data_IF_469092730294
#
_entry.id   IF_469092730294
#
_cell.length_a   1.000
_cell.length_b   1.000
_cell.length_c   1.000
_cell.angle_alpha   90.00
_cell.angle_beta   90.00
_cell.angle_gamma   90.00
#
_symmetry.space_group_name_H-M   'P 1'
#
loop_
_entity.id
_entity.type
_entity.pdbx_description
1 polymer ?
#
# COMPACT_ATOMS: atom_id res chain seq x y z
N UNK A 1 -59.39 -6.84 6.39
CA UNK A 1 -58.36 -6.46 7.70
C UNK A 1 -57.63 -8.34 7.48
N UNK A 2 -56.33 -7.97 6.98
CA UNK A 2 -55.24 -7.24 7.28
C UNK A 2 -54.32 -6.82 6.34
N UNK A 3 -53.45 -6.23 6.06
CA UNK A 3 -52.04 -5.69 5.61
C UNK A 3 -51.25 -6.58 5.87
N UNK A 4 -50.10 -6.94 5.11
CA UNK A 4 -48.98 -8.32 5.01
C UNK A 4 -47.96 -7.31 6.63
N UNK A 5 -47.17 -8.21 6.76
CA UNK A 5 -46.63 -7.34 8.08
C UNK A 5 -45.40 -7.52 7.11
N UNK A 6 -44.78 -5.50 7.79
CA UNK A 6 -43.84 -4.82 7.24
C UNK A 6 -43.17 -5.80 7.96
N UNK A 7 -41.67 -6.30 7.21
CA UNK A 7 -40.33 -6.61 7.19
C UNK A 7 -39.85 -5.56 7.98
N UNK A 8 -38.93 -6.14 9.35
CA UNK A 8 -38.06 -4.78 10.10
C UNK A 8 -37.59 -4.65 8.88
N UNK A 9 -37.06 -2.97 8.89
CA UNK A 9 -35.86 -2.58 7.99
C UNK A 9 -34.79 -2.79 9.02
N UNK A 10 -33.94 -3.89 8.24
CA UNK A 10 -32.84 -4.45 8.58
C UNK A 10 -31.80 -3.45 8.46
N UNK A 11 -31.22 -2.48 8.91
CA UNK A 11 -30.48 -1.32 9.10
C UNK A 11 -29.45 -2.05 8.96
N UNK A 12 -28.50 -2.00 7.68
CA UNK A 12 -26.93 -2.95 7.84
C UNK A 12 -26.11 -1.81 8.81
N UNK A 13 -26.21 -2.67 9.73
CA UNK A 13 -25.19 -2.41 11.35
C UNK A 13 -23.23 -2.33 10.27
N UNK A 14 -23.24 -0.83 10.41
CA UNK A 14 -21.90 -0.50 9.57
C UNK A 14 -21.14 -1.34 10.81
N UNK A 15 -20.50 -2.09 10.64
CA UNK A 15 -19.21 -2.70 11.17
C UNK A 15 -18.18 -1.99 11.56
N UNK A 16 -17.83 -0.71 12.32
CA UNK A 16 -16.90 0.01 12.52
C UNK A 16 -15.98 -0.70 13.52
N UNK A 17 -15.39 -1.24 11.97
CA UNK A 17 -13.75 -1.58 12.60
C UNK A 17 -13.05 -0.97 12.68
N UNK A 18 -12.08 -1.17 13.80
CA UNK A 18 -11.60 -0.15 14.67
C UNK A 18 -10.52 0.60 13.85
N UNK A 19 -10.52 1.83 14.01
CA UNK A 19 -9.29 2.61 13.14
C UNK A 19 -8.00 2.74 14.62
N UNK A 20 -7.15 1.46 14.23
CA UNK A 20 -5.90 1.34 14.35
C UNK A 20 -5.27 2.59 13.66
N UNK A 21 -4.43 3.45 14.62
CA UNK A 21 -3.82 4.64 13.93
C UNK A 21 -2.98 3.78 13.00
N UNK A 22 -3.23 3.67 11.94
CA UNK A 22 -2.49 3.42 10.38
C UNK A 22 -1.85 4.15 9.93
N UNK A 23 -0.15 4.41 10.34
CA UNK A 23 0.63 4.81 9.67
C UNK A 23 0.38 5.42 8.19
N UNK A 24 0.00 6.60 7.92
CA UNK A 24 -0.08 6.53 6.33
C UNK A 24 0.49 5.48 5.25
N UNK A 25 0.43 5.34 4.18
CA UNK A 25 1.38 4.38 3.59
C UNK A 25 2.01 4.91 2.76
N UNK A 26 3.36 4.60 3.21
CA UNK A 26 4.84 5.68 2.60
C UNK A 26 5.61 4.55 1.27
N UNK A 27 5.58 5.37 0.82
CA UNK A 27 6.05 5.57 -0.92
C UNK A 27 7.43 5.81 -1.22
N UNK A 28 8.60 5.17 -1.58
CA UNK A 28 9.85 5.77 -1.90
C UNK A 28 9.52 6.37 -3.61
N UNK A 29 8.87 7.11 -4.09
CA UNK A 29 9.16 7.60 -5.48
C UNK A 29 10.19 7.78 -6.11
N UNK A 30 11.84 7.79 -5.70
CA UNK A 30 12.83 7.92 -6.47
C UNK A 30 13.84 7.57 -5.56
N UNK A 31 14.31 6.55 -6.33
CA UNK A 31 15.27 4.83 -6.07
C UNK A 31 16.29 5.02 -7.22
N UNK A 32 17.39 5.17 -7.02
CA UNK A 32 18.41 4.92 -7.72
C UNK A 32 18.95 3.18 -7.64
N UNK A 33 18.48 2.44 -8.81
CA UNK A 33 19.05 1.11 -8.59
C UNK A 33 20.85 1.08 -8.98
N UNK A 34 21.25 -0.59 -8.98
CA UNK A 34 22.53 -0.90 -9.41
C UNK A 34 22.83 -0.69 -11.04
N UNK A 35 21.60 -0.21 -11.24
CA UNK A 35 21.95 0.26 -12.59
C UNK A 35 21.62 2.05 -13.18
N UNK A 36 21.70 2.39 -12.19
CA UNK A 36 21.93 3.87 -11.94
C UNK A 36 23.87 4.03 -12.40
N UNK A 37 23.98 4.56 -13.75
CA UNK A 37 24.99 5.33 -14.25
C UNK A 37 25.91 5.57 -13.00
N UNK A 38 25.42 6.71 -12.43
CA UNK A 38 26.36 7.89 -11.89
C UNK A 38 26.19 7.15 -10.01
N UNK A 39 25.02 6.84 -9.69
CA UNK A 39 24.69 6.75 -8.24
C UNK A 39 24.23 4.86 -7.85
N UNK A 40 24.59 4.10 -9.03
CA UNK A 40 23.86 2.63 -8.90
C UNK A 40 24.87 1.79 -7.46
N UNK A 41 24.37 2.44 -6.12
CA UNK A 41 24.30 1.53 -4.98
C UNK A 41 23.42 0.49 -4.67
N UNK A 42 22.26 0.16 -5.33
CA UNK A 42 21.03 -0.25 -4.60
C UNK A 42 21.37 -2.04 -5.23
N UNK A 43 21.14 -3.19 -5.07
CA UNK A 43 21.19 -4.40 -5.79
C UNK A 43 20.09 -4.47 -5.52
N UNK A 44 18.88 -4.87 -6.47
CA UNK A 44 17.51 -4.72 -6.87
C UNK A 44 17.41 -6.10 -5.80
N UNK A 45 17.70 -7.29 -5.68
CA UNK A 45 17.89 -8.37 -4.65
C UNK A 45 17.52 -7.82 -2.98
N UNK A 46 18.49 -7.16 -3.04
CA UNK A 46 18.36 -6.44 -1.16
C UNK A 46 17.38 -5.48 -0.89
N UNK A 47 16.94 -4.34 -2.23
CA UNK A 47 16.40 -3.51 -2.19
C UNK A 47 14.69 -4.20 -1.91
N UNK A 48 14.60 -5.01 -2.59
CA UNK A 48 12.81 -5.73 -2.61
C UNK A 48 13.13 -6.36 -1.20
N UNK A 49 14.20 -7.49 -0.46
CA UNK A 49 14.15 -7.52 0.95
C UNK A 49 13.80 -6.93 1.67
N UNK A 50 14.66 -5.83 1.26
CA UNK A 50 14.47 -4.51 2.65
C UNK A 50 12.86 -3.51 2.49
N UNK A 51 12.29 -3.55 1.46
CA UNK A 51 11.12 -3.15 1.56
C UNK A 51 9.81 -3.94 1.67
N UNK A 52 10.04 -5.30 1.58
CA UNK A 52 9.09 -6.15 2.28
C UNK A 52 9.47 -6.31 3.59
N UNK A 53 10.65 -6.40 4.35
CA UNK A 53 10.96 -6.10 5.71
C UNK A 53 10.32 -4.94 6.38
N UNK A 54 10.15 -3.59 5.56
CA UNK A 54 9.80 -2.87 6.10
C UNK A 54 8.07 -2.62 5.71
N UNK A 55 7.88 -3.67 5.08
CA UNK A 55 6.07 -3.67 5.05
C UNK A 55 5.69 -2.81 3.42
N UNK A 56 6.26 -2.78 2.73
CA UNK A 56 6.12 -1.50 1.65
C UNK A 56 5.62 -2.17 0.46
N UNK A 57 4.44 -1.72 0.27
CA UNK A 57 3.72 -1.60 -0.96
C UNK A 57 4.05 -1.61 -2.20
N UNK A 58 4.90 -0.53 -2.21
CA UNK A 58 4.63 -0.08 -3.35
C UNK A 58 6.25 0.80 -3.61
N UNK A 59 7.23 1.01 -4.55
CA UNK A 59 8.21 1.29 -4.68
C UNK A 59 8.49 1.48 -6.23
N UNK A 60 8.99 3.11 -6.38
CA UNK A 60 9.26 3.28 -8.11
C UNK A 60 10.78 3.51 -7.96
N UNK A 61 10.92 3.27 -9.47
CA UNK A 61 12.95 3.38 -9.23
C UNK A 61 13.14 4.13 -10.60
N UNK A 62 13.59 5.25 -10.44
CA UNK A 62 14.56 6.43 -11.56
C UNK A 62 15.95 6.96 -11.53
N UNK A 63 16.23 5.70 -12.52
CA UNK A 63 17.74 5.71 -12.42
C UNK A 63 17.98 6.84 -13.44
N UNK A 64 19.56 7.28 -12.67
CA UNK A 64 20.31 8.43 -13.73
C UNK A 64 20.89 7.67 -15.19
N UNK A 65 20.35 8.37 -15.99
CA UNK A 65 20.95 8.03 -17.62
C UNK A 65 20.17 6.32 -18.03
N UNK A 66 19.72 5.60 -17.22
CA UNK A 66 18.67 4.44 -17.41
C UNK A 66 17.65 4.45 -17.13
N UNK A 67 16.29 3.79 -17.41
CA UNK A 67 15.04 4.06 -17.09
C UNK A 67 14.48 5.22 -16.35
#
# INVERSE_FOLDING_TARGET
>A
MSPPPRAPLARPLVSLEASAVTKPPFTHLHVHTQYSLLDGAARLGDMFKACNEMGMSHIAMTDHGNL
#
